data_IF_509235650724
#
_entry.id   IF_509235650724
#
_cell.length_a   1.000
_cell.length_b   1.000
_cell.length_c   1.000
_cell.angle_alpha   90.00
_cell.angle_beta   90.00
_cell.angle_gamma   90.00
#
_symmetry.space_group_name_H-M   'P 1'
#
loop_
_entity.id
_entity.type
_entity.pdbx_description
1 polymer ?
#
# COMPACT_ATOMS: atom_id res chain seq x y z
N UNK A 1 0.09 15.96 37.34
CA UNK A 1 -0.74 15.88 36.38
C UNK A 1 -1.65 14.47 36.25
N UNK A 2 -3.18 14.51 35.66
CA UNK A 2 -3.79 13.14 36.37
C UNK A 2 -3.44 12.52 34.82
N UNK A 3 -3.30 10.81 35.20
CA UNK A 3 -3.27 10.32 33.82
C UNK A 3 -4.62 9.84 33.38
N UNK A 4 -4.75 10.57 32.09
CA UNK A 4 -5.94 9.86 31.56
C UNK A 4 -5.52 8.28 30.91
N UNK A 5 -6.71 7.64 30.69
CA UNK A 5 -6.75 6.39 30.35
C UNK A 5 -7.63 5.82 29.49
N UNK A 6 -7.70 5.34 28.24
CA UNK A 6 -8.91 5.14 27.12
C UNK A 6 -9.70 4.34 28.06
N UNK A 7 -11.32 4.72 28.19
CA UNK A 7 -12.11 4.34 28.56
C UNK A 7 -13.30 3.20 27.72
N UNK A 8 -13.01 3.29 26.56
CA UNK A 8 -13.75 2.86 25.13
C UNK A 8 -12.96 2.15 24.05
N UNK A 9 -13.32 1.30 23.11
CA UNK A 9 -12.22 1.19 21.89
C UNK A 9 -11.84 2.27 20.98
N UNK A 10 -13.32 3.08 20.88
CA UNK A 10 -13.27 4.92 20.31
C UNK A 10 -11.88 5.55 21.13
N UNK A 11 -11.87 5.23 22.33
CA UNK A 11 -10.92 6.31 22.93
C UNK A 11 -9.65 5.52 22.40
N UNK A 12 -9.27 4.45 22.67
CA UNK A 12 -8.16 3.35 22.11
C UNK A 12 -7.68 3.50 21.16
N UNK A 13 -8.98 3.86 19.69
CA UNK A 13 -8.35 3.82 18.61
C UNK A 13 -7.70 5.47 18.67
N UNK A 14 -8.19 6.13 18.80
CA UNK A 14 -8.21 7.76 19.10
C UNK A 14 -6.51 7.42 19.33
N UNK A 15 -6.44 7.16 20.32
CA UNK A 15 -4.97 7.18 20.70
C UNK A 15 -3.73 6.58 20.02
N UNK A 16 -4.36 5.72 19.38
CA UNK A 16 -3.63 5.01 18.56
C UNK A 16 -3.30 5.90 17.25
N UNK A 17 -4.35 6.34 16.94
CA UNK A 17 -3.89 7.67 15.74
C UNK A 17 -3.57 8.80 15.75
N UNK A 18 -3.42 8.96 17.08
CA UNK A 18 -2.39 10.27 17.42
C UNK A 18 -1.15 10.24 17.82
N UNK A 19 -0.70 8.76 18.34
CA UNK A 19 0.79 8.08 18.73
C UNK A 19 1.35 8.08 17.34
N UNK A 20 0.50 7.41 15.96
CA UNK A 20 0.81 7.18 14.82
C UNK A 20 1.42 8.49 14.07
N UNK A 21 0.25 9.62 13.96
CA UNK A 21 0.92 11.05 13.67
C UNK A 21 2.00 11.45 14.21
N UNK A 22 2.41 11.32 15.90
CA UNK A 22 3.62 11.39 16.06
C UNK A 22 5.02 10.82 16.18
N UNK A 23 4.27 9.47 15.39
CA UNK A 23 5.52 9.10 14.99
C UNK A 23 5.56 9.12 13.53
N UNK A 24 5.13 10.12 12.87
CA UNK A 24 5.20 10.13 11.68
C UNK A 24 4.51 8.73 10.35
N UNK A 25 3.79 8.09 11.24
CA UNK A 25 3.20 7.26 10.58
C UNK A 25 1.94 7.82 9.26
N UNK A 26 1.63 7.42 8.33
CA UNK A 26 0.95 8.04 7.87
C UNK A 26 -0.59 7.16 8.30
N UNK A 27 -1.85 8.44 8.22
CA UNK A 27 -3.13 8.40 8.97
C UNK A 27 -3.71 8.73 7.96
N UNK A 28 -4.72 8.43 7.49
CA UNK A 28 -6.05 8.60 6.42
C UNK A 28 -7.18 8.49 7.28
N UNK A 29 -8.26 9.44 6.84
CA UNK A 29 -10.06 9.98 7.40
C UNK A 29 -10.67 9.56 6.12
N UNK A 30 -12.03 9.04 6.61
CA UNK A 30 -12.96 8.81 5.55
C UNK A 30 -13.43 9.90 5.08
N UNK A 31 -13.66 9.93 3.78
CA UNK A 31 -14.46 10.82 3.18
C UNK A 31 -15.72 10.32 2.90
N UNK A 32 -15.68 9.37 2.05
CA UNK A 32 -17.12 8.92 1.79
C UNK A 32 -17.07 7.10 2.19
N UNK A 33 -18.00 6.41 1.82
CA UNK A 33 -18.35 4.87 2.09
C UNK A 33 -17.14 3.95 1.62
N UNK A 34 -16.23 4.26 0.06
CA UNK A 34 -15.13 3.95 -0.81
C UNK A 34 -13.55 4.69 -0.61
N UNK A 35 -13.83 5.94 0.16
CA UNK A 35 -12.57 6.66 -0.02
C UNK A 35 -12.47 7.36 1.19
N UNK A 36 -10.81 7.37 1.59
CA UNK A 36 -10.03 7.55 2.69
C UNK A 36 -8.68 8.78 1.99
N UNK A 37 -9.18 9.49 2.67
CA UNK A 37 -7.69 11.03 2.04
C UNK A 37 -6.86 10.94 3.39
N UNK A 38 -5.37 11.07 2.92
CA UNK A 38 -4.83 11.50 3.58
C UNK A 38 -5.12 12.82 4.83
N UNK A 39 -4.87 11.91 6.21
CA UNK A 39 -5.53 13.59 7.43
C UNK A 39 -4.00 14.18 7.52
N UNK A 40 -4.65 15.26 7.86
CA UNK A 40 -3.36 16.47 8.16
C UNK A 40 -2.69 16.15 9.72
N UNK A 41 -1.05 16.29 9.19
CA UNK A 41 -0.36 15.79 10.78
C UNK A 41 -0.89 16.38 12.01
N UNK A 42 -0.97 17.67 11.72
CA UNK A 42 -1.47 18.53 12.95
C UNK A 42 -1.99 18.67 13.97
N UNK A 43 -3.36 17.90 13.39
CA UNK A 43 -4.88 17.76 14.13
C UNK A 43 -5.63 16.47 13.98
N UNK A 44 -6.36 16.38 15.02
CA UNK A 44 -7.44 15.22 15.19
C UNK A 44 -8.65 15.58 15.48
N UNK A 45 -9.88 15.45 14.97
CA UNK A 45 -10.84 15.78 14.95
C UNK A 45 -11.69 14.59 15.56
N UNK A 46 -12.31 14.51 16.60
CA UNK A 46 -13.17 13.47 17.31
C UNK A 46 -14.60 12.78 16.28
N UNK A 47 -14.94 13.36 15.84
CA UNK A 47 -16.17 12.81 14.98
C UNK A 47 -15.67 12.59 13.19
N UNK A 48 -14.60 12.24 13.22
CA UNK A 48 -14.47 11.33 11.89
C UNK A 48 -13.30 10.50 11.86
N UNK A 49 -13.73 8.99 11.26
CA UNK A 49 -13.33 8.08 11.08
C UNK A 49 -11.71 8.16 10.79
N UNK A 50 -11.11 7.37 11.34
CA UNK A 50 -9.75 7.46 11.00
C UNK A 50 -9.32 5.96 10.65
N UNK A 51 -8.16 5.73 10.01
CA UNK A 51 -7.15 4.70 10.06
C UNK A 51 -5.67 4.84 9.81
N UNK A 52 -4.98 4.36 10.52
CA UNK A 52 -3.47 4.28 10.22
C UNK A 52 -3.38 3.37 8.69
N UNK A 53 -2.93 4.07 7.78
CA UNK A 53 -2.83 4.18 6.29
C UNK A 53 -1.60 2.67 6.23
N UNK A 54 -2.60 1.92 5.25
CA UNK A 54 -2.35 0.17 4.97
C UNK A 54 -0.62 0.51 4.52
N UNK A 55 0.74 -0.15 5.11
CA UNK A 55 1.60 -0.34 5.05
C UNK A 55 1.83 -0.25 3.65
N UNK A 56 2.88 -0.34 2.29
CA UNK A 56 3.13 -0.82 1.61
C UNK A 56 4.01 -2.08 1.71
N UNK A 57 3.58 -3.49 0.75
CA UNK A 57 4.23 -3.97 1.30
C UNK A 57 5.00 -4.80 0.29
N UNK A 58 6.00 -4.19 -0.27
CA UNK A 58 6.95 -4.16 -1.41
C UNK A 58 6.77 -6.12 -1.51
N UNK A 59 6.94 -6.16 -3.37
CA UNK A 59 7.44 -7.62 -3.26
C UNK A 59 8.99 -7.99 -3.02
N UNK A 60 9.50 -8.84 -2.25
CA UNK A 60 10.53 -9.14 -2.17
C UNK A 60 11.58 -9.40 -3.49
N UNK A 61 10.91 -8.62 -4.09
CA UNK A 61 12.30 -9.35 -5.38
C UNK A 61 13.52 -8.50 -5.33
N UNK A 62 15.04 -9.09 -5.08
CA UNK A 62 16.20 -8.97 -5.22
C UNK A 62 16.47 -8.30 -6.02
N UNK A 63 17.53 -7.49 -6.29
CA UNK A 63 18.56 -6.55 -6.91
C UNK A 63 18.87 -7.50 -8.51
N UNK A 64 19.39 -9.00 -7.62
CA UNK A 64 19.83 -10.15 -8.31
C UNK A 64 18.59 -10.91 -9.75
N UNK A 65 17.20 -10.65 -8.88
CA UNK A 65 16.37 -10.83 -9.62
C UNK A 65 15.94 -10.06 -10.69
N UNK A 66 15.66 -8.70 -10.11
CA UNK A 66 15.70 -7.58 -11.00
C UNK A 66 16.61 -7.51 -12.11
N UNK A 67 17.75 -7.86 -12.30
CA UNK A 67 19.03 -8.36 -12.83
C UNK A 67 18.59 -9.07 -14.26
N UNK A 68 17.87 -9.90 -13.36
CA UNK A 68 17.41 -11.08 -14.77
C UNK A 68 16.26 -11.18 -15.69
N UNK A 69 15.28 -9.94 -14.86
CA UNK A 69 13.95 -9.20 -15.80
C UNK A 69 14.87 -7.95 -16.78
N UNK A 70 14.09 -8.34 -18.11
CA UNK A 70 14.45 -7.68 -18.74
C UNK A 70 14.27 -6.09 -18.94
N UNK A 71 14.99 -4.92 -18.70
CA UNK A 71 14.99 -3.79 -18.38
C UNK A 71 13.77 -2.76 -18.67
N UNK A 72 13.08 -3.35 -19.98
CA UNK A 72 12.14 -2.65 -20.10
C UNK A 72 10.82 -2.57 -19.07
N UNK A 73 10.90 -3.69 -18.01
CA UNK A 73 9.57 -3.58 -16.95
C UNK A 73 10.34 -2.98 -15.56
N UNK A 74 9.87 -1.99 -14.97
CA UNK A 74 9.83 -0.81 -14.16
C UNK A 74 9.53 -1.46 -13.10
N UNK A 75 8.14 -1.76 -13.47
CA UNK A 75 7.10 -2.10 -11.99
C UNK A 75 6.71 -3.62 -11.70
N UNK A 76 6.64 -3.74 -10.58
CA UNK A 76 6.17 -5.76 -10.33
C UNK A 76 4.89 -5.39 -9.09
N UNK A 77 4.01 -5.99 -9.73
CA UNK A 77 2.95 -6.22 -8.36
C UNK A 77 2.45 -7.83 -8.43
N UNK A 78 2.00 -7.66 -7.20
CA UNK A 78 1.01 -9.29 -6.88
C UNK A 78 -0.40 -9.43 -7.63
N UNK A 79 -0.89 -9.69 -8.55
CA UNK A 79 -2.14 -9.58 -8.84
C UNK A 79 -3.53 -10.16 -7.47
N UNK A 80 -4.31 -10.34 -7.54
CA UNK A 80 -5.48 -10.46 -6.49
C UNK A 80 -5.80 -11.77 -6.98
N UNK A 81 -5.35 -12.44 -8.17
CA UNK A 81 -5.17 -14.19 -8.29
C UNK A 81 -3.96 -14.52 -7.82
N UNK A 82 -2.77 -14.01 -7.12
CA UNK A 82 -1.86 -14.40 -6.53
C UNK A 82 -0.39 -14.78 -8.02
N UNK A 83 -0.58 -14.18 -8.72
CA UNK A 83 0.43 -14.02 -9.54
C UNK A 83 1.55 -12.77 -9.59
N UNK A 84 2.51 -13.00 -9.33
CA UNK A 84 3.25 -11.47 -9.89
C UNK A 84 3.46 -10.97 -10.82
N UNK A 85 3.23 -10.32 -11.51
CA UNK A 85 3.44 -9.03 -13.11
C UNK A 85 4.03 -7.79 -13.05
N UNK A 86 4.74 -7.67 -14.31
CA UNK A 86 5.82 -7.05 -14.42
C UNK A 86 4.85 -5.86 -15.56
N UNK A 87 5.39 -4.43 -15.38
CA UNK A 87 4.30 -3.20 -15.79
C UNK A 87 6.11 -2.59 -16.59
N UNK A 88 5.91 -1.93 -17.50
CA UNK A 88 6.87 -0.87 -18.66
C UNK A 88 6.55 0.18 -17.55
N UNK A 89 4.93 0.92 -17.41
CA UNK A 89 4.52 2.11 -16.82
C UNK A 89 4.35 1.63 -15.43
N UNK A 90 4.11 2.76 -15.07
CA UNK A 90 3.23 2.76 -13.60
C UNK A 90 1.71 2.04 -13.71
N UNK A 91 1.64 0.71 -13.10
CA UNK A 91 0.28 0.44 -13.03
C UNK A 91 -0.48 1.41 -11.37
N UNK A 92 -1.71 0.73 -11.99
CA UNK A 92 -2.85 1.22 -10.41
C UNK A 92 -3.88 0.22 -10.40
N UNK A 93 -4.51 0.53 -9.28
CA UNK A 93 -5.93 -0.55 -9.19
C UNK A 93 -6.86 -0.06 -9.93
N UNK A 94 -7.14 -0.76 -10.66
CA UNK A 94 -8.49 -0.25 -11.66
C UNK A 94 -9.79 -0.30 -10.78
N UNK A 95 -10.50 0.37 -10.24
CA UNK A 95 -11.77 0.08 -9.50
C UNK A 95 -12.59 -0.73 -10.08
N UNK A 96 -13.08 -0.87 -11.36
CA UNK A 96 -13.59 -2.12 -12.06
C UNK A 96 -13.51 -3.42 -11.98
N UNK A 97 -12.15 -3.36 -11.99
CA UNK A 97 -11.77 -5.01 -12.41
C UNK A 97 -10.90 -5.41 -11.19
N UNK A 98 -10.99 -4.51 -10.22
CA UNK A 98 -10.36 -4.92 -8.90
C UNK A 98 -9.49 -5.56 -8.80
N UNK A 99 -8.50 -5.51 -9.79
CA UNK A 99 -7.17 -5.57 -10.35
C UNK A 99 -6.27 -4.70 -10.80
N UNK A 100 -4.65 -4.71 -10.86
CA UNK A 100 -3.40 -4.39 -11.52
C UNK A 100 -4.18 -3.85 -12.86
N UNK A 101 -3.86 -2.69 -13.83
CA UNK A 101 -3.45 -2.22 -14.80
C UNK A 101 -2.85 -1.08 -14.84
N UNK A 102 -2.06 -0.60 -16.46
CA UNK A 102 -1.18 0.19 -16.92
C UNK A 102 -2.13 1.16 -16.88
N UNK A 103 -1.71 2.39 -17.58
CA UNK A 103 -2.77 3.57 -18.91
C UNK A 103 -3.27 2.99 -19.44
N UNK A 104 -2.71 1.77 -20.22
CA UNK A 104 -3.02 0.98 -21.03
C UNK A 104 -4.65 0.11 -20.98
N UNK A 105 -4.76 0.13 -19.67
CA UNK A 105 -5.91 -0.97 -19.47
C UNK A 105 -5.29 -2.61 -19.44
N UNK A 106 -4.06 -3.03 -19.33
CA UNK A 106 -3.66 -3.61 -19.64
C UNK A 106 -3.34 -4.54 -18.77
N UNK A 107 -3.42 -5.99 -18.36
CA UNK A 107 -2.69 -6.60 -17.62
C UNK A 107 -1.30 -6.92 -17.98
N UNK A 108 -0.17 -6.73 -17.04
CA UNK A 108 0.91 -7.20 -17.09
C UNK A 108 1.65 -8.24 -17.54
N UNK A 109 2.78 -8.50 -17.76
CA UNK A 109 3.63 -9.74 -17.93
C UNK A 109 3.80 -10.26 -16.70
N UNK A 110 3.14 -11.70 -16.60
CA UNK A 110 3.61 -12.98 -16.03
C UNK A 110 4.75 -12.93 -15.60
N UNK A 111 4.80 -13.07 -14.31
CA UNK A 111 6.32 -13.70 -13.85
C UNK A 111 6.76 -15.18 -14.00
N UNK A 112 7.41 -15.52 -14.45
CA UNK A 112 8.46 -17.42 -14.56
C UNK A 112 9.34 -16.97 -13.14
N UNK A 113 9.54 -16.44 -12.61
CA UNK A 113 9.81 -15.84 -11.30
C UNK A 113 9.63 -16.86 -9.96
N UNK A 114 10.06 -17.81 -9.10
CA UNK A 114 9.45 -17.80 -7.94
C UNK A 114 9.17 -16.70 -6.90
N UNK A 115 8.22 -16.26 -6.48
CA UNK A 115 8.34 -14.86 -6.06
C UNK A 115 8.20 -15.16 -4.41
N UNK A 116 8.87 -15.32 -3.71
CA UNK A 116 8.14 -15.38 -2.75
C UNK A 116 6.78 -14.26 -1.85
N UNK A 117 5.89 -14.42 -1.87
CA UNK A 117 4.64 -13.58 -1.70
C UNK A 117 3.79 -14.04 -0.12
N UNK A 118 4.58 -14.69 0.31
CA UNK A 118 3.91 -14.52 1.67
C UNK A 118 3.60 -13.50 2.83
N UNK A 119 2.57 -13.12 3.10
CA UNK A 119 2.31 -11.86 3.91
C UNK A 119 1.84 -10.83 3.11
N UNK A 120 2.56 -10.60 1.64
CA UNK A 120 2.66 -9.95 0.86
C UNK A 120 0.78 -9.31 0.71
N UNK A 121 0.76 -8.26 0.91
CA UNK A 121 -1.02 -7.60 0.59
C UNK A 121 -0.83 -7.27 -1.06
N UNK A 122 -2.02 -8.07 -2.27
CA UNK A 122 -1.71 -7.70 -3.69
C UNK A 122 -2.13 -6.10 -3.84
N UNK A 123 -3.14 -5.35 -2.92
CA UNK A 123 -3.18 -4.14 -3.33
C UNK A 123 -2.02 -3.51 -2.73
N UNK A 124 -1.18 -3.98 -2.00
CA UNK A 124 -0.26 -2.94 -1.32
C UNK A 124 1.56 -3.25 -1.79
N UNK A 125 1.58 -3.76 -3.13
CA UNK A 125 2.41 -4.91 -3.75
C UNK A 125 3.21 -4.16 -4.51
N UNK A 126 2.73 -2.90 -4.92
CA UNK A 126 3.56 -2.00 -6.07
C UNK A 126 4.88 -1.85 -5.77
N UNK A 127 6.14 -2.65 -6.94
CA UNK A 127 7.27 -2.50 -6.05
C UNK A 127 7.95 -1.50 -7.63
N UNK A 128 9.06 -1.05 -7.42
CA UNK A 128 9.62 0.03 -8.17
C UNK A 128 11.29 -0.73 -8.76
N UNK A 129 11.84 -1.06 -9.70
CA UNK A 129 12.73 -1.77 -10.08
C UNK A 129 13.91 -0.32 -9.71
N UNK A 130 15.10 -0.64 -9.22
CA UNK A 130 16.24 0.02 -9.01
C UNK A 130 16.46 0.60 -9.69
N UNK A 131 16.82 1.72 -9.70
CA UNK A 131 17.52 2.93 -10.80
C UNK A 131 18.79 2.27 -11.50
N UNK A 132 19.56 1.79 -10.44
CA UNK A 132 20.50 1.22 -11.07
C UNK A 132 20.95 -0.19 -11.18
N UNK A 133 19.76 -0.90 -11.40
CA UNK A 133 19.82 -2.20 -11.62
C UNK A 133 18.86 -2.75 -13.56
#
# INVERSE_FOLDING_TARGET
>A
MEKLTPQNAHQEHMVQILLAKMQGIQVEYKVDDNDWCLADPDYVSLDIKYRIAPQPTPLPISREMWAMINEKWKWAVLGCNGCVYFFDSEPFINNVRYDWVDSDGWEGCDSVLEINIDGVSWRLSLTKRPEDV
#
